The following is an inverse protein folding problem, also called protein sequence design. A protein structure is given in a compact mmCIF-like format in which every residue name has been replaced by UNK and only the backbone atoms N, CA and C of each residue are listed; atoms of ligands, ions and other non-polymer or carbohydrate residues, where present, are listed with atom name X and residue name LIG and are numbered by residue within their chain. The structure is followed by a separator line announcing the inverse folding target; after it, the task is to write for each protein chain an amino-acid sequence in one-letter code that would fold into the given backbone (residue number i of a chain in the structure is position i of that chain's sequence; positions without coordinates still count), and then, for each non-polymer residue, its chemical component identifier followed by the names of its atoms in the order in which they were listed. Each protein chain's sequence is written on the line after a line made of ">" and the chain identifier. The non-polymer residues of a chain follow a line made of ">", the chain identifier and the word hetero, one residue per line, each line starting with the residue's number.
data_IF_139029385138
#
_entry.id   IF_139029385138
#
_cell.length_a   1.000
_cell.length_b   1.000
_cell.length_c   1.000
_cell.angle_alpha   90.00
_cell.angle_beta   90.00
_cell.angle_gamma   90.00
#
_symmetry.space_group_name_H-M   'P 1'
#
loop_
_entity.id
_entity.type
_entity.pdbx_description
1 polymer ?
#
# COMPACT_ATOMS: atom_id res chain seq x y z
N UNK A 1 -21.63 -9.65 19.36
CA UNK A 1 -21.78 -11.29 18.33
C UNK A 1 -22.43 -10.60 17.83
N UNK A 2 -21.54 -10.57 16.46
CA UNK A 2 -21.95 -9.68 15.07
C UNK A 2 -21.87 -11.15 14.14
N UNK A 3 -23.06 -10.97 13.30
CA UNK A 3 -23.20 -12.51 12.21
C UNK A 3 -21.93 -12.59 11.49
N UNK A 4 -21.60 -13.35 10.71
CA UNK A 4 -21.14 -14.15 10.12
C UNK A 4 -21.35 -13.23 8.52
N UNK A 5 -20.07 -13.04 7.77
CA UNK A 5 -20.63 -12.38 6.19
C UNK A 5 -20.45 -13.68 5.50
N UNK A 6 -21.31 -14.13 4.95
CA UNK A 6 -21.76 -15.45 4.31
C UNK A 6 -21.17 -14.33 2.68
N UNK A 7 -20.26 -14.85 1.65
CA UNK A 7 -20.35 -14.97 0.43
C UNK A 7 -20.57 -15.23 -0.41
N UNK A 8 -21.63 -14.39 -1.64
CA UNK A 8 -21.98 -14.80 -2.70
C UNK A 8 -21.45 -15.59 -3.22
N UNK A 9 -22.28 -16.94 -4.18
CA UNK A 9 -21.99 -17.51 -5.00
C UNK A 9 -21.12 -17.33 -5.71
N UNK A 10 -19.95 -17.74 -5.87
CA UNK A 10 -18.44 -18.10 -7.04
C UNK A 10 -19.33 -18.40 -8.24
N UNK A 11 -19.15 -17.53 -9.41
CA UNK A 11 -19.10 -16.95 -10.59
C UNK A 11 -17.32 -17.51 -10.92
N UNK A 12 -16.91 -18.24 -11.64
CA UNK A 12 -15.44 -18.75 -11.76
C UNK A 12 -14.50 -17.41 -12.72
N UNK A 13 -14.59 -16.32 -11.84
CA UNK A 13 -13.35 -15.63 -12.17
C UNK A 13 -11.64 -16.20 -12.28
N UNK A 14 -11.64 -16.78 -13.87
CA UNK A 14 -9.90 -17.04 -14.44
C UNK A 14 -9.26 -15.99 -14.85
N UNK A 15 -8.14 -15.59 -13.67
CA UNK A 15 -6.98 -15.64 -13.96
C UNK A 15 -6.48 -15.06 -12.36
N UNK A 16 -6.85 -14.95 -11.12
CA UNK A 16 -5.98 -14.77 -10.21
C UNK A 16 -6.14 -15.60 -8.87
N UNK A 17 -7.06 -16.00 -8.70
CA UNK A 17 -7.13 -16.89 -7.59
C UNK A 17 -6.69 -18.57 -7.74
N UNK A 18 -6.06 -18.92 -8.55
CA UNK A 18 -4.87 -20.21 -8.43
C UNK A 18 -3.97 -19.88 -7.62
N UNK A 19 -3.20 -18.40 -7.69
CA UNK A 19 -2.08 -17.74 -7.05
C UNK A 19 -1.58 -18.56 -5.62
N UNK A 20 -3.08 -18.08 -4.55
CA UNK A 20 -3.89 -18.00 -3.60
C UNK A 20 -3.90 -19.61 -2.60
N UNK A 21 -4.14 -20.50 -3.61
CA UNK A 21 -4.53 -21.46 -3.17
C UNK A 21 -3.58 -22.34 -2.56
N UNK A 22 -2.55 -22.48 -3.21
CA UNK A 22 -1.42 -23.49 -2.52
C UNK A 22 -0.74 -23.67 -1.53
N UNK A 23 -1.17 -22.97 -0.74
CA UNK A 23 -0.44 -23.24 0.94
C UNK A 23 -0.75 -24.25 1.99
N UNK A 24 -0.55 -25.69 1.40
CA UNK A 24 -1.13 -26.89 2.57
C UNK A 24 0.41 -26.63 2.97
N UNK A 25 -0.07 -27.11 4.66
CA UNK A 25 1.01 -27.13 5.11
C UNK A 25 1.14 -28.41 5.65
N UNK A 26 2.62 -28.38 5.45
CA UNK A 26 3.68 -29.73 5.44
C UNK A 26 4.61 -29.12 7.11
N UNK A 27 4.80 -30.30 7.37
CA UNK A 27 5.78 -29.86 8.72
C UNK A 27 6.69 -29.68 8.79
N UNK A 28 7.42 -28.95 9.79
CA UNK A 28 8.66 -28.77 10.18
C UNK A 28 9.44 -29.89 10.58
N UNK A 29 10.30 -30.76 9.55
CA UNK A 29 11.58 -31.21 10.52
C UNK A 29 12.96 -31.04 9.94
N UNK A 30 13.11 -30.66 11.21
CA UNK A 30 14.52 -30.28 11.65
C UNK A 30 16.04 -30.85 10.65
N UNK A 31 16.29 -29.31 10.08
CA UNK A 31 17.47 -29.49 9.64
C UNK A 31 18.67 -28.30 10.61
N UNK A 32 19.42 -29.31 11.04
CA UNK A 32 20.77 -28.86 11.71
C UNK A 32 21.16 -27.98 10.93
N UNK A 33 21.52 -26.72 11.48
CA UNK A 33 23.12 -25.66 10.61
C UNK A 33 23.91 -26.09 11.40
N UNK A 34 24.72 -26.97 10.78
CA UNK A 34 25.90 -27.45 10.94
C UNK A 34 26.69 -28.10 9.96
N UNK A 35 26.91 -27.74 8.54
CA UNK A 35 27.75 -27.84 7.70
C UNK A 35 27.37 -27.08 6.34
N UNK A 36 27.62 -25.88 6.30
CA UNK A 36 28.28 -25.22 5.40
C UNK A 36 29.11 -23.95 5.25
N UNK A 37 30.26 -24.98 5.87
CA UNK A 37 31.56 -24.19 5.21
C UNK A 37 31.87 -24.46 4.24
N UNK A 38 31.30 -23.69 3.13
CA UNK A 38 32.08 -23.71 2.08
C UNK A 38 33.64 -23.76 1.80
N UNK A 39 34.36 -24.51 1.73
CA UNK A 39 36.28 -24.03 2.32
C UNK A 39 36.74 -23.41 0.61
N UNK A 40 36.33 -22.01 0.60
CA UNK A 40 37.09 -21.21 -0.39
C UNK A 40 38.50 -21.62 -0.19
N UNK A 41 39.24 -22.52 -0.26
CA UNK A 41 40.36 -22.51 0.48
C UNK A 41 41.29 -22.61 -1.06
N UNK A 42 41.36 -22.19 -1.88
CA UNK A 42 42.29 -22.50 -2.95
C UNK A 42 42.10 -21.54 -4.40
N UNK A 43 42.11 -20.39 -4.50
CA UNK A 43 41.86 -19.26 -5.34
C UNK A 43 42.38 -18.36 -5.50
N UNK A 44 43.09 -17.74 -4.11
CA UNK A 44 43.59 -16.86 -4.05
C UNK A 44 45.22 -17.25 -4.20
N UNK A 45 45.99 -18.10 -5.13
CA UNK A 45 46.98 -17.61 -4.98
C UNK A 45 47.92 -16.36 -5.22
N UNK A 46 48.26 -15.50 -4.11
CA UNK A 46 49.10 -14.60 -4.43
C UNK A 46 49.18 -13.06 -5.24
N UNK A 47 48.25 -12.29 -4.86
CA UNK A 47 48.41 -11.29 -4.91
C UNK A 47 48.85 -10.11 -4.03
N UNK A 48 49.95 -10.24 -2.70
CA UNK A 48 49.75 -9.54 -2.12
C UNK A 48 49.12 -7.57 -2.65
N UNK A 49 48.08 -7.21 -2.14
CA UNK A 49 48.09 -6.14 -2.46
C UNK A 49 48.30 -4.74 -1.74
N UNK A 50 48.49 -4.06 -2.78
CA UNK A 50 49.25 -2.76 -2.27
C UNK A 50 49.20 -2.34 -0.89
N UNK A 51 50.78 -2.18 -0.02
CA UNK A 51 51.23 -1.88 1.19
C UNK A 51 50.05 -0.86 1.52
N UNK A 52 49.19 -0.95 2.85
CA UNK A 52 48.05 -0.48 3.01
C UNK A 52 48.54 1.83 3.00
N UNK A 53 49.82 1.36 3.07
CA UNK A 53 50.09 3.34 2.86
C UNK A 53 49.81 3.79 1.27
N UNK A 54 50.06 2.86 0.34
CA UNK A 54 49.63 3.06 -1.06
C UNK A 54 47.97 3.33 -1.27
N UNK A 55 47.65 2.93 -0.35
CA UNK A 55 45.86 2.99 -0.72
C UNK A 55 45.98 4.03 -0.09
N UNK A 56 46.43 4.53 1.34
CA UNK A 56 46.18 6.37 2.09
C UNK A 56 46.51 7.20 0.92
N UNK A 57 47.39 6.83 0.52
CA UNK A 57 47.82 8.17 -1.09
C UNK A 57 46.93 8.31 -2.22
N UNK A 58 47.07 6.81 -2.77
CA UNK A 58 45.92 6.96 -3.71
C UNK A 58 44.33 7.59 -3.31
N UNK A 59 44.23 7.05 -2.33
CA UNK A 59 42.76 8.11 -1.36
C UNK A 59 42.91 9.49 -1.12
N UNK A 60 43.99 10.02 -0.99
CA UNK A 60 44.32 11.50 -1.04
C UNK A 60 44.11 12.03 -1.97
N UNK A 61 44.60 11.25 -2.94
CA UNK A 61 44.82 11.98 -4.68
C UNK A 61 42.96 12.27 -5.32
N UNK A 62 42.21 11.71 -4.87
CA UNK A 62 41.07 11.84 -5.10
C UNK A 62 40.06 13.18 -4.43
N UNK A 63 40.34 14.12 -5.24
CA UNK A 63 39.32 15.50 -4.94
C UNK A 63 38.36 15.30 -3.98
N UNK A 64 37.92 15.67 -2.83
CA UNK A 64 36.28 15.34 -2.79
C UNK A 64 35.02 15.93 -3.78
N UNK A 65 34.56 14.44 -4.14
CA UNK A 65 33.64 14.79 -5.65
C UNK A 65 32.37 15.87 -4.28
N UNK A 66 32.31 17.44 -4.94
CA UNK A 66 31.01 17.68 -4.63
C UNK A 66 30.18 16.92 -4.98
N UNK A 67 29.76 16.06 -3.82
CA UNK A 67 28.38 15.89 -3.91
C UNK A 67 27.01 16.80 -4.36
N UNK A 68 26.82 17.33 -5.77
CA UNK A 68 25.95 18.15 -6.39
C UNK A 68 25.03 17.68 -5.32
N UNK A 69 24.08 18.44 -4.63
CA UNK A 69 22.93 17.74 -3.98
C UNK A 69 21.93 17.05 -4.63
N UNK A 70 21.57 15.87 -5.05
CA UNK A 70 20.55 15.33 -5.95
C UNK A 70 19.53 15.74 -5.12
N UNK A 71 18.83 17.05 -5.61
CA UNK A 71 17.55 17.67 -5.77
C UNK A 71 16.21 16.48 -6.16
N UNK A 72 16.10 15.60 -4.93
CA UNK A 72 14.57 14.44 -5.51
C UNK A 72 13.58 15.17 -6.62
N UNK A 73 13.64 14.93 -7.72
CA UNK A 73 12.71 14.78 -8.59
C UNK A 73 11.85 14.98 -7.62
N UNK A 74 10.46 16.39 -8.44
CA UNK A 74 8.99 16.33 -7.80
C UNK A 74 8.27 15.42 -7.69
N UNK A 75 8.10 14.94 -6.72
CA UNK A 75 7.29 13.19 -6.69
C UNK A 75 6.21 13.72 -7.43
N UNK A 76 5.83 12.62 -8.13
CA UNK A 76 4.48 12.71 -9.06
C UNK A 76 3.02 12.77 -7.80
N UNK A 77 2.69 13.92 -7.50
CA UNK A 77 1.44 13.75 -7.11
C UNK A 77 0.51 12.57 -6.79
N UNK A 78 0.53 11.38 -6.61
CA UNK A 78 -0.96 10.69 -6.72
C UNK A 78 -2.29 11.39 -6.33
N UNK A 79 -2.42 12.22 -6.35
CA UNK A 79 -3.83 12.85 -5.68
C UNK A 79 -4.59 13.18 -7.42
N UNK A 80 -5.68 13.07 -7.32
CA UNK A 80 -6.47 13.11 -8.43
C UNK A 80 -7.78 13.89 -7.74
N UNK A 81 -7.89 14.92 -8.37
CA UNK A 81 -9.52 15.47 -7.50
C UNK A 81 -10.36 14.97 -7.93
N UNK A 82 -10.72 14.20 -9.02
CA UNK A 82 -12.01 13.79 -9.50
C UNK A 82 -12.18 12.12 -8.59
N UNK A 83 -11.06 11.52 -8.60
CA UNK A 83 -11.55 10.24 -7.35
C UNK A 83 -11.64 10.49 -6.55
N UNK A 84 -10.49 11.63 -5.78
CA UNK A 84 -10.69 11.88 -4.46
C UNK A 84 -12.45 12.27 -4.16
N UNK A 85 -13.08 13.00 -4.93
CA UNK A 85 -14.15 13.68 -4.51
C UNK A 85 -15.32 12.49 -5.12
N UNK A 86 -15.27 11.47 -5.37
CA UNK A 86 -16.05 10.80 -6.01
C UNK A 86 -16.07 9.83 -4.60
N UNK A 87 -14.69 9.39 -4.26
CA UNK A 87 -14.56 8.57 -2.79
C UNK A 87 -15.20 9.31 -1.96
N UNK A 88 -15.47 10.67 -1.54
CA UNK A 88 -15.75 11.65 -0.62
C UNK A 88 -17.00 11.07 -0.80
N UNK A 89 -17.47 11.40 -1.87
CA UNK A 89 -19.47 11.21 -2.04
C UNK A 89 -19.81 9.48 -1.32
N UNK A 90 -19.10 8.82 -2.09
CA UNK A 90 -19.63 7.34 -1.74
C UNK A 90 -19.35 7.29 -0.40
N UNK A 91 -18.05 7.54 0.26
CA UNK A 91 -18.07 7.03 1.66
C UNK A 91 -18.95 7.87 2.58
N UNK A 92 -19.51 9.26 2.42
CA UNK A 92 -20.60 9.80 3.02
C UNK A 92 -21.80 9.21 3.09
N UNK A 93 -22.41 8.87 1.31
CA UNK A 93 -23.40 8.36 1.29
C UNK A 93 -23.57 6.98 2.07
N UNK A 94 -22.75 5.99 2.02
CA UNK A 94 -22.31 4.67 2.82
C UNK A 94 -22.84 5.02 4.18
N UNK A 95 -21.76 5.78 5.02
CA UNK A 95 -22.05 6.28 6.61
C UNK A 95 -23.43 6.75 6.64
N UNK A 96 -24.16 7.79 5.44
CA UNK A 96 -25.69 8.37 6.17
C UNK A 96 -26.49 7.31 6.16
N UNK A 97 -26.26 6.37 4.98
CA UNK A 97 -26.98 5.14 5.13
C UNK A 97 -27.36 4.40 6.34
N UNK A 98 -26.28 4.92 7.04
CA UNK A 98 -26.01 3.56 8.55
C UNK A 98 -26.42 4.44 9.76
N UNK A 99 -26.75 5.58 8.96
CA UNK A 99 -27.17 7.09 10.37
C UNK A 99 -25.79 7.11 11.74
N UNK A 100 -25.04 6.95 10.62
CA UNK A 100 -23.70 7.09 11.85
C UNK A 100 -22.84 8.74 11.60
N UNK A 101 -22.27 8.96 12.78
CA UNK A 101 -21.50 10.39 12.86
C UNK A 101 -20.18 10.24 12.48
N UNK A 102 -19.97 11.33 11.73
CA UNK A 102 -18.24 11.05 11.54
C UNK A 102 -17.36 10.43 12.27
N UNK A 103 -17.51 11.07 13.77
CA UNK A 103 -16.62 10.27 14.69
C UNK A 103 -16.83 8.95 15.10
N UNK A 104 -18.10 8.51 14.93
CA UNK A 104 -18.61 7.09 15.59
C UNK A 104 -18.06 6.19 13.95
N UNK A 105 -17.90 6.90 12.87
CA UNK A 105 -17.29 6.03 12.02
C UNK A 105 -16.18 6.24 11.79
N UNK A 106 -15.27 7.17 11.94
CA UNK A 106 -13.92 7.04 12.07
C UNK A 106 -13.08 6.31 13.33
N UNK A 107 -13.85 6.14 14.42
CA UNK A 107 -13.61 5.10 15.75
C UNK A 107 -13.86 3.80 14.95
N UNK A 108 -14.55 3.39 14.25
CA UNK A 108 -15.04 2.08 13.87
C UNK A 108 -14.38 1.45 12.85
N UNK A 109 -13.46 2.40 11.78
CA UNK A 109 -12.82 2.00 10.99
C UNK A 109 -11.37 2.39 11.21
N UNK A 110 -11.19 2.72 12.57
CA UNK A 110 -9.54 3.06 13.30
C UNK A 110 -9.02 3.98 12.30
N UNK A 111 -9.63 5.32 12.48
CA UNK A 111 -8.53 6.30 11.59
C UNK A 111 -9.14 7.25 12.01
N UNK A 112 -8.28 8.23 11.63
CA UNK A 112 -8.39 10.12 12.18
C UNK A 112 -9.64 10.61 12.03
N UNK A 113 -9.72 10.99 12.95
CA UNK A 113 -11.57 11.99 12.69
C UNK A 113 -11.56 13.09 11.19
N UNK A 114 -10.37 13.97 12.08
CA UNK A 114 -10.60 14.67 10.80
C UNK A 114 -10.10 14.60 9.31
N UNK A 115 -8.90 13.26 9.42
CA UNK A 115 -8.42 12.99 8.18
C UNK A 115 -9.35 12.06 7.47
N UNK A 116 -10.69 11.49 8.09
CA UNK A 116 -11.95 11.58 7.41
C UNK A 116 -13.22 12.38 7.06
N UNK A 117 -13.18 13.22 7.70
CA UNK A 117 -13.50 14.53 7.60
C UNK A 117 -13.26 15.07 5.54
N UNK A 118 -11.64 14.87 5.64
CA UNK A 118 -11.53 15.45 4.63
C UNK A 118 -11.38 14.58 3.49
N UNK A 119 -11.73 13.16 3.57
CA UNK A 119 -11.77 12.25 3.15
C UNK A 119 -13.45 12.51 2.53
N UNK A 120 -13.91 12.43 3.14
CA UNK A 120 -15.80 13.00 2.47
C UNK A 120 -15.52 14.10 1.66
N UNK A 121 -14.99 15.48 1.95
CA UNK A 121 -14.70 16.63 1.44
C UNK A 121 -14.58 16.68 -0.07
N UNK A 122 -13.31 15.45 -0.32
CA UNK A 122 -12.34 15.06 -1.67
C UNK A 122 -11.26 15.92 -1.65
N UNK A 123 -10.83 16.29 -0.50
CA UNK A 123 -9.54 17.07 0.08
C UNK A 123 -8.28 16.24 -0.13
N UNK A 124 -8.75 14.95 0.58
CA UNK A 124 -7.20 13.76 0.33
C UNK A 124 -8.26 12.66 0.12
N UNK A 125 -7.38 11.93 -1.24
CA UNK A 125 -7.25 10.72 -1.80
C UNK A 125 -7.02 9.60 -0.26
N UNK A 126 -8.05 8.72 -0.18
CA UNK A 126 -6.75 7.40 0.32
C UNK A 126 -6.13 6.59 0.33
N UNK A 127 -5.10 6.17 1.09
CA UNK A 127 -4.78 4.86 0.73
C UNK A 127 -5.59 3.60 0.50
N UNK A 128 -4.66 2.73 -0.09
CA UNK A 128 -5.47 1.46 -0.49
C UNK A 128 -5.79 0.95 0.92
N UNK A 129 -4.89 1.06 2.07
CA UNK A 129 -5.30 0.60 3.45
C UNK A 129 -6.38 1.32 4.26
N UNK A 130 -6.57 2.42 3.73
CA UNK A 130 -7.73 3.34 4.31
C UNK A 130 -8.68 3.06 3.37
N UNK A 131 -8.69 2.68 2.14
CA UNK A 131 -10.18 2.28 1.58
C UNK A 131 -10.54 0.50 2.14
N UNK A 132 -9.93 -0.05 2.44
CA UNK A 132 -10.20 -1.23 3.19
C UNK A 132 -10.49 -1.40 4.59
N UNK A 133 -10.00 -0.68 5.03
CA UNK A 133 -10.43 -0.21 6.57
C UNK A 133 -11.83 0.55 6.62
N UNK A 134 -11.73 1.41 5.55
CA UNK A 134 -13.57 1.75 5.72
C UNK A 134 -14.37 0.92 4.96
N UNK A 135 -14.19 -0.16 3.96
CA UNK A 135 -14.73 -1.36 3.28
C UNK A 135 -15.22 -2.28 4.52
N UNK A 136 -14.65 -2.07 5.59
CA UNK A 136 -14.74 -3.09 6.88
C UNK A 136 -15.60 -2.97 7.70
N UNK A 137 -15.31 -1.51 7.90
CA UNK A 137 -16.05 -0.58 8.65
C UNK A 137 -17.44 -0.61 8.56
N UNK A 138 -17.69 -0.50 7.16
CA UNK A 138 -18.87 -0.99 6.13
C UNK A 138 -19.41 -2.55 6.35
N UNK A 139 -18.65 -3.27 6.52
CA UNK A 139 -19.15 -4.67 6.62
C UNK A 139 -19.49 -4.60 5.11
N UNK A 140 -19.05 -4.43 4.11
CA UNK A 140 -18.49 -4.55 2.74
C UNK A 140 -17.51 -4.89 2.09
N UNK A 141 -17.02 -5.53 1.03
CA UNK A 141 -15.92 -6.18 0.38
C UNK A 141 -15.33 -4.81 -0.28
N UNK A 142 -13.87 -4.34 -0.39
CA UNK A 142 -13.21 -3.59 -0.69
C UNK A 142 -13.67 -3.22 -2.38
N UNK A 143 -13.83 -4.10 -2.81
CA UNK A 143 -14.28 -3.92 -4.47
C UNK A 143 -15.45 -3.76 -4.67
N UNK A 144 -16.47 -3.52 -3.80
CA UNK A 144 -17.74 -2.87 -3.78
C UNK A 144 -17.40 -1.06 -3.40
N UNK A 145 -16.92 -1.14 -2.82
CA UNK A 145 -16.53 0.34 -2.59
C UNK A 145 -15.90 1.42 -4.03
N UNK A 146 -14.91 -0.19 -4.84
CA UNK A 146 -14.43 0.76 -5.51
C UNK A 146 -15.27 0.69 -6.76
N UNK A 147 -16.02 -0.20 -7.05
CA UNK A 147 -17.21 -0.14 -8.51
C UNK A 147 -18.22 1.17 -7.93
N UNK A 148 -18.59 1.35 -6.66
CA UNK A 148 -19.16 2.29 -6.44
C UNK A 148 -18.52 3.15 -6.58
N UNK A 149 -17.44 3.87 -6.35
CA UNK A 149 -16.48 4.70 -6.74
C UNK A 149 -16.52 5.03 -8.03
N UNK A 150 -16.25 4.43 -8.82
CA UNK A 150 -16.23 3.89 -10.22
C UNK A 150 -17.66 4.64 -11.11
N UNK A 151 -18.60 3.88 -10.44
CA UNK A 151 -20.10 4.32 -10.49
C UNK A 151 -20.34 5.83 -10.56
N UNK A 152 -20.05 6.49 -9.36
CA UNK A 152 -19.61 7.73 -9.05
C UNK A 152 -18.88 8.89 -9.88
N UNK A 153 -17.79 7.93 -11.05
CA UNK A 153 -16.83 9.38 -11.42
C UNK A 153 -17.94 9.07 -12.72
N UNK A 154 -18.54 8.31 -12.93
CA UNK A 154 -19.02 8.29 -14.63
C UNK A 154 -20.66 9.01 -14.39
N UNK A 155 -21.48 8.92 -12.74
CA UNK A 155 -22.33 9.81 -12.57
C UNK A 155 -22.18 10.79 -11.84
N UNK A 156 -21.67 11.68 -11.85
CA UNK A 156 -21.35 12.98 -10.95
C UNK A 156 -22.86 13.03 -10.55
N UNK A 157 -23.14 13.71 -9.35
CA UNK A 157 -24.35 14.31 -8.67
C UNK A 157 -25.09 15.79 -9.83
N UNK A 158 -26.01 15.91 -10.30
CA UNK A 158 -26.80 16.70 -11.39
C UNK A 158 -26.38 18.29 -10.96
N UNK A 159 -25.66 18.81 -9.58
CA UNK A 159 -25.64 19.87 -8.73
C UNK A 159 -24.39 20.37 -9.09
N UNK A 160 -23.28 19.59 -9.95
CA UNK A 160 -21.90 20.47 -10.28
C UNK A 160 -21.82 20.85 -11.85
N UNK A 161 -23.30 21.32 -12.69
CA UNK A 161 -23.17 22.08 -13.58
C UNK A 161 -23.96 23.32 -13.26
N UNK A 162 -23.99 23.75 -12.35
CA UNK A 162 -24.72 25.16 -11.97
C UNK A 162 -23.64 26.26 -11.08
N UNK A 163 -22.68 26.62 -11.57
CA UNK A 163 -21.84 27.73 -11.13
C UNK A 163 -21.16 28.42 -12.13
#
# INVERSE_FOLDING_TARGET
>A
MFPAYQPLSRQPLSCITDVITRAEHEPLHAANPSSRKGSIRHICRGQVGPPAEKLREMATSFPPSKRAAIRPAPRADSFDPAVAKACGTVLRAWRLERELAQDSFALLAGIDRSYYGKLERGERQPSLSVLLKCAAAFAKPGAALVEAIECAMLNPPRNARAR
#
